data_IF_767613263866
#
_entry.id   IF_767613263866
#
_cell.length_a   1.000
_cell.length_b   1.000
_cell.length_c   1.000
_cell.angle_alpha   90.00
_cell.angle_beta   90.00
_cell.angle_gamma   90.00
#
_symmetry.space_group_name_H-M   'P 1'
#
loop_
_entity.id
_entity.type
_entity.pdbx_description
1 polymer ?
#
# COMPACT_ATOMS: atom_id res chain seq x y z
N UNK A 1 -8.78 11.70 -15.75
CA UNK A 1 -8.21 12.19 -15.17
C UNK A 1 -7.53 13.59 -14.93
N UNK A 2 -7.49 13.63 -13.55
CA UNK A 2 -7.34 15.08 -12.79
C UNK A 2 -6.45 16.51 -14.00
N UNK A 3 -5.68 16.31 -14.45
CA UNK A 3 -4.49 16.93 -14.75
C UNK A 3 -3.82 16.24 -16.19
N UNK A 4 -4.72 16.69 -17.36
CA UNK A 4 -4.28 16.34 -18.63
C UNK A 4 -3.98 18.01 -19.14
N UNK A 5 -2.49 17.65 -19.83
CA UNK A 5 -1.86 18.57 -20.92
C UNK A 5 -3.35 18.50 -21.82
N UNK A 6 -3.66 20.00 -22.31
CA UNK A 6 -4.27 20.08 -23.49
C UNK A 6 -2.86 20.29 -24.53
N UNK A 7 -2.98 19.52 -25.31
CA UNK A 7 -1.93 19.12 -26.69
C UNK A 7 -1.35 20.98 -27.18
N UNK A 8 -0.42 20.52 -27.52
CA UNK A 8 0.11 21.77 -28.71
C UNK A 8 -0.80 22.44 -29.55
N UNK A 9 -2.16 21.86 -29.92
CA UNK A 9 -3.68 22.32 -30.54
C UNK A 9 -4.28 22.55 -29.69
N UNK A 10 -5.00 23.55 -29.30
CA UNK A 10 -6.06 24.04 -28.55
C UNK A 10 -7.74 23.31 -28.71
N UNK A 11 -7.59 22.81 -28.17
CA UNK A 11 -9.06 21.88 -28.06
C UNK A 11 -8.80 20.28 -28.01
N UNK A 12 -8.32 19.66 -28.23
CA UNK A 12 -7.97 18.52 -28.09
C UNK A 12 -7.20 17.23 -26.90
N UNK A 13 -8.32 16.74 -26.10
CA UNK A 13 -7.98 15.80 -25.15
C UNK A 13 -6.60 15.24 -25.61
N UNK A 14 -5.36 15.18 -24.99
CA UNK A 14 -3.99 14.14 -25.42
C UNK A 14 -4.41 12.93 -24.76
N UNK A 15 -5.19 12.53 -23.94
CA UNK A 15 -5.39 11.23 -23.68
C UNK A 15 -7.15 11.06 -24.15
N UNK A 16 -8.16 10.18 -24.54
CA UNK A 16 -9.49 10.10 -24.34
C UNK A 16 -10.07 9.55 -22.97
N UNK A 17 -9.28 8.32 -22.96
CA UNK A 17 -9.52 7.26 -21.79
C UNK A 17 -7.98 6.41 -20.93
N UNK A 18 -8.28 6.14 -19.79
CA UNK A 18 -6.90 5.64 -19.23
C UNK A 18 -6.40 4.22 -20.48
N UNK A 19 -7.27 3.82 -21.05
CA UNK A 19 -6.80 2.75 -22.06
C UNK A 19 -5.70 3.44 -22.80
N UNK A 20 -6.18 4.66 -23.82
CA UNK A 20 -5.68 5.48 -24.60
C UNK A 20 -4.71 5.84 -24.37
N UNK A 21 -4.49 6.92 -23.42
CA UNK A 21 -3.08 6.44 -22.46
C UNK A 21 -2.27 5.89 -22.43
N UNK A 22 -2.70 4.03 -22.27
CA UNK A 22 -1.68 3.13 -22.28
C UNK A 22 -1.54 2.64 -23.42
N UNK A 23 -1.93 2.90 -24.43
CA UNK A 23 -2.02 2.13 -25.67
C UNK A 23 -0.95 3.09 -26.38
N UNK A 24 -1.06 4.59 -26.18
CA UNK A 24 -0.48 5.49 -26.80
C UNK A 24 1.40 5.55 -26.02
N UNK A 25 1.27 5.26 -24.76
CA UNK A 25 2.74 4.81 -23.96
C UNK A 25 3.67 4.08 -24.52
N UNK A 26 2.97 3.17 -24.31
CA UNK A 26 3.64 1.87 -25.18
C UNK A 26 3.96 1.87 -26.67
N UNK A 27 3.30 2.55 -27.55
CA UNK A 27 3.32 2.63 -29.28
C UNK A 27 4.82 3.66 -28.62
N UNK A 28 4.66 4.98 -28.38
CA UNK A 28 5.09 5.88 -28.70
C UNK A 28 6.94 5.99 -27.69
N UNK A 29 6.50 5.07 -26.53
CA UNK A 29 7.82 5.11 -24.86
C UNK A 29 8.31 3.49 -25.09
N UNK A 30 7.22 2.73 -25.55
CA UNK A 30 7.81 1.35 -25.69
C UNK A 30 7.08 0.60 -24.11
N UNK A 31 7.27 -0.62 -23.81
CA UNK A 31 7.25 -1.08 -22.21
C UNK A 31 8.18 -0.84 -21.69
N UNK A 32 9.39 0.06 -21.55
CA UNK A 32 9.91 0.11 -20.39
C UNK A 32 9.70 1.62 -20.22
N UNK A 33 8.92 2.09 -21.17
CA UNK A 33 8.30 3.86 -20.82
C UNK A 33 7.35 3.87 -19.44
N UNK A 34 6.61 2.68 -19.42
CA UNK A 34 5.86 2.35 -18.26
C UNK A 34 6.68 2.77 -17.18
N UNK A 35 7.90 2.38 -16.96
CA UNK A 35 9.09 2.43 -15.84
C UNK A 35 9.31 3.24 -15.15
N UNK A 36 9.44 4.64 -16.55
CA UNK A 36 10.03 5.85 -16.31
C UNK A 36 9.75 7.00 -15.07
N UNK A 37 10.38 7.11 -14.08
CA UNK A 37 9.77 7.46 -13.06
C UNK A 37 9.70 6.49 -11.64
N UNK A 38 9.70 5.33 -11.98
CA UNK A 38 9.85 3.94 -10.82
C UNK A 38 10.92 4.51 -9.60
N UNK A 39 11.81 5.17 -9.57
CA UNK A 39 13.23 5.10 -8.86
C UNK A 39 12.61 6.56 -7.58
N UNK A 40 12.43 7.74 -8.51
CA UNK A 40 11.40 8.94 -7.71
C UNK A 40 10.45 8.34 -6.76
N UNK A 41 9.37 7.26 -7.38
CA UNK A 41 8.61 6.97 -6.64
C UNK A 41 8.79 6.18 -5.40
N UNK A 42 9.56 4.74 -6.04
CA UNK A 42 9.97 4.07 -4.71
C UNK A 42 10.51 4.90 -3.71
N UNK A 43 11.19 5.68 -3.98
CA UNK A 43 12.36 6.62 -2.87
C UNK A 43 11.02 7.58 -2.08
N UNK A 44 9.88 7.76 -1.98
CA UNK A 44 8.74 8.13 -1.65
C UNK A 44 8.14 7.10 -1.14
N UNK A 45 7.12 5.81 -1.68
CA UNK A 45 6.66 4.70 -0.83
C UNK A 45 7.15 4.31 0.17
N UNK A 46 8.98 3.85 -0.19
CA UNK A 46 9.21 2.72 0.51
C UNK A 46 9.28 3.41 2.19
N UNK A 47 10.22 4.30 2.09
CA UNK A 47 10.55 4.79 3.69
C UNK A 47 8.48 5.12 3.88
N UNK A 48 7.66 5.64 3.54
CA UNK A 48 6.20 6.00 3.89
C UNK A 48 5.75 4.53 4.74
N UNK A 49 5.50 4.02 3.88
CA UNK A 49 5.04 2.32 3.58
C UNK A 49 5.64 1.63 4.94
N UNK A 50 7.30 1.73 5.29
CA UNK A 50 8.17 1.13 6.19
C UNK A 50 7.21 2.04 7.79
N UNK A 51 7.64 3.12 7.66
CA UNK A 51 7.15 3.35 8.57
C UNK A 51 5.62 3.36 9.55
N UNK A 52 4.98 3.05 8.23
CA UNK A 52 3.65 2.77 8.87
C UNK A 52 3.04 1.76 9.19
N UNK A 53 3.91 0.22 8.59
CA UNK A 53 3.66 -0.84 8.85
C UNK A 53 4.66 -0.96 10.51
N UNK A 54 5.66 -0.66 10.43
CA UNK A 54 6.38 -0.98 11.98
C UNK A 54 5.82 -0.03 12.88
N UNK A 55 5.11 1.63 12.60
CA UNK A 55 4.70 1.74 13.82
C UNK A 55 3.12 1.51 14.39
N UNK A 56 2.20 0.33 12.91
CA UNK A 56 0.92 -0.47 13.30
C UNK A 56 1.32 -1.67 14.35
N UNK A 57 2.43 -2.05 13.79
CA UNK A 57 2.74 -3.07 14.79
C UNK A 57 3.36 -2.91 16.19
N UNK A 58 4.08 -2.47 16.05
CA UNK A 58 4.70 -1.60 17.55
C UNK A 58 3.37 -1.43 18.70
N UNK A 59 2.33 -0.32 17.74
CA UNK A 59 1.14 0.02 18.63
C UNK A 59 0.25 -0.95 18.85
N UNK A 60 -0.34 -2.09 17.94
CA UNK A 60 -0.53 -3.39 18.05
C UNK A 60 -0.13 -4.55 19.37
N UNK A 61 0.95 -4.28 19.19
CA UNK A 61 2.08 -5.18 20.26
C UNK A 61 2.07 -4.52 21.52
N UNK A 62 1.75 -3.03 21.60
CA UNK A 62 1.39 -2.33 22.89
C UNK A 62 0.01 -2.96 23.63
N UNK A 63 -1.26 -3.15 22.75
CA UNK A 63 -2.56 -2.65 23.04
C UNK A 63 -2.95 -4.44 23.36
N UNK A 64 -2.29 -5.48 23.00
CA UNK A 64 -3.16 -6.45 22.95
C UNK A 64 -2.80 -6.74 24.41
N UNK A 65 -4.19 -7.48 24.34
CA UNK A 65 -3.66 -8.48 25.97
C UNK A 65 -3.27 -9.53 25.81
N UNK A 66 -3.03 -9.98 26.86
CA UNK A 66 -2.58 -11.50 27.34
C UNK A 66 -3.06 -13.02 26.27
N UNK A 67 -4.18 -12.37 26.17
CA UNK A 67 -4.75 -13.80 25.61
C UNK A 67 -4.36 -13.55 24.06
N UNK A 68 -3.96 -12.57 23.31
CA UNK A 68 -3.58 -12.65 22.09
C UNK A 68 -4.67 -11.35 21.00
N UNK A 69 -5.40 -10.82 21.68
CA UNK A 69 -6.87 -9.93 21.22
C UNK A 69 -6.46 -8.61 21.46
N UNK A 70 -7.19 -7.84 20.58
CA UNK A 70 -7.05 -6.03 20.21
C UNK A 70 -8.36 -6.17 20.05
N UNK A 71 -8.81 -5.17 21.06
CA UNK A 71 -10.01 -4.55 20.97
C UNK A 71 -10.31 -3.42 19.54
N UNK A 72 -11.38 -3.57 18.66
CA UNK A 72 -11.61 -2.56 17.55
C UNK A 72 -10.84 -1.11 17.96
N UNK A 73 -11.08 -0.55 19.39
CA UNK A 73 -10.59 0.99 18.91
C UNK A 73 -9.11 1.12 19.08
N UNK A 74 -8.32 -0.38 19.38
CA UNK A 74 -7.23 -0.48 19.44
C UNK A 74 -6.61 -0.61 18.34
N UNK A 75 -7.05 -1.00 17.59
CA UNK A 75 -6.49 -1.50 15.96
C UNK A 75 -7.00 -0.01 15.42
N UNK A 76 -7.86 0.62 15.59
CA UNK A 76 -7.94 1.85 15.16
C UNK A 76 -7.22 2.94 15.44
N UNK A 77 -7.11 2.94 16.54
CA UNK A 77 -5.94 4.05 16.90
C UNK A 77 -4.91 3.58 16.29
N UNK A 78 -3.92 2.04 16.59
CA UNK A 78 -2.78 1.53 15.80
C UNK A 78 -2.52 2.19 14.61
N UNK A 79 -3.33 2.35 13.94
CA UNK A 79 -4.10 2.65 12.12
C UNK A 79 -3.67 3.99 12.55
N UNK A 80 -4.32 4.80 13.04
CA UNK A 80 -4.41 6.51 13.08
C UNK A 80 -2.55 7.08 13.49
N UNK A 81 -2.00 5.96 15.16
CA UNK A 81 -0.81 6.46 15.46
C UNK A 81 -0.09 5.96 14.06
N UNK A 82 -0.28 5.19 13.36
CA UNK A 82 0.67 4.58 12.05
C UNK A 82 0.39 5.71 11.23
N UNK A 83 -0.63 6.30 10.56
CA UNK A 83 -0.84 7.39 9.87
C UNK A 83 -0.18 8.49 10.00
N UNK A 84 -0.77 8.95 11.62
CA UNK A 84 -0.15 10.25 11.85
C UNK A 84 1.92 10.37 12.16
N UNK A 85 2.29 9.51 12.09
CA UNK A 85 3.67 9.40 12.59
C UNK A 85 4.62 9.21 11.15
N UNK A 86 3.96 8.60 9.90
CA UNK A 86 4.29 8.89 8.74
C UNK A 86 4.54 9.89 8.46
N UNK A 87 3.29 10.20 8.38
CA UNK A 87 3.14 12.30 7.95
C UNK A 87 4.29 13.08 8.68
N UNK A 88 4.60 12.74 9.76
CA UNK A 88 5.63 13.57 10.50
C UNK A 88 7.08 13.53 9.58
N UNK A 89 7.50 12.34 9.53
CA UNK A 89 8.76 11.75 8.63
C UNK A 89 8.42 11.97 7.14
N UNK A 90 6.96 11.68 6.73
CA UNK A 90 6.84 11.84 4.80
C UNK A 90 6.83 13.26 4.55
N UNK A 91 6.29 14.25 5.12
CA UNK A 91 5.38 15.74 4.92
C UNK A 91 7.26 16.75 4.23
N UNK A 92 8.03 16.23 4.61
CA UNK A 92 9.05 17.09 4.36
C UNK A 92 9.66 16.74 2.78
N UNK A 93 9.59 15.66 2.77
CA UNK A 93 9.96 14.85 1.08
C UNK A 93 8.79 14.85 0.43
N UNK A 94 7.56 14.69 0.72
CA UNK A 94 6.02 15.14 -0.11
C UNK A 94 6.13 16.28 -0.94
N UNK A 95 6.27 17.31 -0.24
CA UNK A 95 6.47 18.85 -0.66
C UNK A 95 7.80 19.55 -1.15
N UNK A 96 8.76 18.57 -1.22
CA UNK A 96 10.19 18.52 -2.32
C UNK A 96 9.93 18.25 -3.46
N UNK A 97 9.02 17.26 -3.42
CA UNK A 97 8.68 16.25 -4.49
C UNK A 97 8.07 16.96 -5.43
N UNK A 98 6.64 17.61 -4.91
CA UNK A 98 5.44 18.24 -5.68
C UNK A 98 6.29 19.24 -6.07
N UNK A 99 6.85 20.71 -4.99
CA UNK A 99 7.56 21.41 -5.71
C UNK A 99 8.23 21.21 -6.76
N UNK A 100 9.46 19.99 -6.88
CA UNK A 100 10.04 19.98 -7.79
C UNK A 100 9.19 19.27 -9.49
N UNK A 101 8.01 18.60 -8.79
CA UNK A 101 6.89 18.39 -10.04
C UNK A 101 6.71 19.98 -10.96
N UNK A 102 6.22 20.37 -9.71
CA UNK A 102 5.33 21.85 -10.55
C UNK A 102 6.16 22.73 -10.92
N UNK A 103 7.88 23.07 -10.70
CA UNK A 103 8.90 23.65 -11.12
C UNK A 103 9.60 23.03 -12.67
N UNK A 104 9.30 21.75 -12.40
CA UNK A 104 9.66 20.88 -13.63
C UNK A 104 7.83 21.02 -14.66
N UNK A 105 7.28 21.42 -14.33
CA UNK A 105 5.77 22.02 -15.59
C UNK A 105 6.02 23.12 -16.27
N UNK A 106 6.84 23.97 -15.38
CA UNK A 106 7.08 25.54 -15.79
C UNK A 106 8.06 25.75 -16.29
N UNK A 107 9.47 24.97 -15.86
CA UNK A 107 10.65 25.84 -16.03
C UNK A 107 11.47 25.36 -17.61
N UNK A 108 10.76 24.53 -18.16
CA UNK A 108 11.44 24.22 -19.89
C UNK A 108 12.74 23.94 -19.81
N UNK A 109 13.42 23.73 -18.44
CA UNK A 109 15.04 24.02 -18.86
C UNK A 109 15.87 24.10 -17.18
N UNK A 110 15.26 24.67 -16.48
CA UNK A 110 16.12 24.98 -14.98
C UNK A 110 16.13 23.25 -14.52
N UNK A 111 17.02 23.33 -13.95
CA UNK A 111 17.21 21.83 -12.82
C UNK A 111 17.09 22.33 -11.35
N UNK A 112 15.86 22.91 -11.26
CA UNK A 112 15.68 23.07 -9.76
C UNK A 112 16.18 21.62 -8.26
N UNK A 113 16.55 22.31 -8.00
CA UNK A 113 17.48 21.04 -7.19
C UNK A 113 16.89 21.02 -5.85
N UNK A 114 16.45 19.78 -4.99
CA UNK A 114 15.64 19.41 -4.07
C UNK A 114 16.36 20.53 -2.87
N UNK A 115 17.44 20.69 -3.10
CA UNK A 115 18.39 21.27 -1.87
C UNK A 115 17.63 23.13 -2.07
N UNK A 116 17.53 23.19 -3.54
CA UNK A 116 16.87 24.82 -2.70
C UNK A 116 15.55 24.95 -2.46
N UNK A 117 14.83 24.18 -3.29
CA UNK A 117 13.47 23.64 -2.44
C UNK A 117 13.59 24.13 -1.15
N UNK A 118 14.46 23.31 -0.47
CA UNK A 118 14.27 23.17 1.27
C UNK A 118 15.26 24.20 1.66
N UNK A 119 16.14 24.95 1.11
CA UNK A 119 16.32 26.28 1.15
C UNK A 119 15.55 26.81 1.29
N UNK A 120 14.64 27.41 0.64
CA UNK A 120 13.63 28.27 0.33
C UNK A 120 12.31 28.23 1.16
N UNK A 121 12.07 27.32 1.66
CA UNK A 121 10.91 26.62 2.37
C UNK A 121 11.29 27.02 3.78
N UNK A 122 12.69 26.34 3.86
CA UNK A 122 12.91 26.33 5.62
C UNK A 122 12.58 25.45 6.35
N UNK A 123 12.55 25.45 7.82
CA UNK A 123 11.86 23.85 8.32
C UNK A 123 10.30 24.24 8.56
N UNK A 124 9.71 25.47 8.82
CA UNK A 124 8.30 25.70 8.86
C UNK A 124 7.42 25.33 7.64
N UNK A 125 8.22 25.61 6.65
CA UNK A 125 7.81 25.30 5.32
C UNK A 125 7.33 24.17 4.30
N UNK A 126 8.52 22.99 5.14
CA UNK A 126 8.82 22.16 4.61
C UNK A 126 7.53 21.50 5.72
N UNK A 127 6.43 21.99 6.29
CA UNK A 127 5.78 21.06 7.11
C UNK A 127 4.31 22.01 6.71
N UNK A 128 4.16 23.09 5.59
CA UNK A 128 3.15 23.63 4.86
C UNK A 128 2.18 22.37 4.52
N UNK A 129 1.43 22.41 4.82
CA UNK A 129 0.33 21.04 4.00
C UNK A 129 0.12 20.09 5.30
N UNK A 130 0.70 19.74 5.98
CA UNK A 130 0.84 18.77 6.98
C UNK A 130 -0.32 18.06 7.51
N UNK A 131 -1.55 19.03 7.61
CA UNK A 131 -3.03 19.32 8.16
C UNK A 131 -3.91 18.19 6.97
N UNK A 132 -3.64 18.63 5.70
CA UNK A 132 -4.08 18.06 4.68
C UNK A 132 -3.87 16.42 4.66
N UNK A 133 -2.52 16.44 4.40
CA UNK A 133 -2.04 14.92 4.96
C UNK A 133 -2.12 14.31 5.95
N UNK A 134 -2.35 14.28 7.38
CA UNK A 134 -3.09 13.99 8.36
C UNK A 134 -4.33 13.40 8.33
N UNK A 135 -5.00 14.32 7.76
CA UNK A 135 -6.70 14.82 7.14
C UNK A 135 -6.91 12.98 6.61
N UNK A 136 -5.83 13.18 5.17
CA UNK A 136 -5.88 11.77 4.65
C UNK A 136 -5.80 10.81 5.06
N UNK A 137 -4.56 10.64 5.82
CA UNK A 137 -3.45 9.47 6.26
C UNK A 137 -4.28 8.76 7.04
N UNK A 138 -4.51 9.43 8.50
CA UNK A 138 -5.19 8.96 9.71
C UNK A 138 -6.13 8.35 9.44
N UNK A 139 -7.41 9.18 8.51
CA UNK A 139 -8.57 8.07 8.69
C UNK A 139 -8.51 6.82 7.92
N UNK A 140 -7.52 7.16 6.35
CA UNK A 140 -6.97 5.70 5.73
C UNK A 140 -6.55 4.93 6.24
N UNK A 141 -5.60 5.14 7.25
CA UNK A 141 -4.89 4.25 8.02
C UNK A 141 -5.92 3.34 9.03
N UNK A 142 -6.43 4.46 9.60
CA UNK A 142 -7.27 3.97 10.87
C UNK A 142 -8.77 3.00 9.93
N UNK A 143 -8.86 3.01 8.99
CA UNK A 143 -9.85 2.11 8.16
C UNK A 143 -9.28 0.96 7.56
N UNK A 144 -7.74 1.31 7.13
CA UNK A 144 -7.30 0.16 6.17
C UNK A 144 -6.40 -0.85 6.90
N UNK A 145 -6.01 -0.98 8.24
CA UNK A 145 -5.48 -1.99 8.74
C UNK A 145 -6.64 -2.82 9.90
N UNK A 146 -7.86 -2.42 10.43
CA UNK A 146 -8.60 -3.10 10.86
C UNK A 146 -9.32 -3.77 9.94
N UNK A 147 -9.59 -3.03 8.65
CA UNK A 147 -10.09 -4.22 7.82
C UNK A 147 -9.35 -4.91 6.90
N UNK A 148 -7.82 -4.90 6.88
CA UNK A 148 -6.67 -5.78 7.03
C UNK A 148 -6.66 -6.88 7.90
N UNK A 149 -6.84 -6.72 9.14
CA UNK A 149 -6.44 -7.52 10.16
C UNK A 149 -7.44 -8.51 9.92
N UNK A 150 -9.17 -8.02 9.98
CA UNK A 150 -10.02 -8.61 10.32
C UNK A 150 -10.39 -9.65 8.90
N UNK A 151 -9.92 -8.91 7.34
CA UNK A 151 -10.25 -9.71 6.40
C UNK A 151 -9.25 -11.26 6.30
N UNK A 152 -8.16 -10.84 7.02
CA UNK A 152 -6.52 -11.76 7.10
C UNK A 152 -7.00 -12.94 8.16
N UNK A 153 -7.70 -12.80 9.41
CA UNK A 153 -8.20 -13.86 10.00
C UNK A 153 -9.48 -14.89 9.41
N UNK A 154 -10.39 -14.07 8.43
CA UNK A 154 -11.38 -14.83 7.95
C UNK A 154 -10.72 -15.46 7.07
N UNK A 155 -9.68 -15.45 6.29
CA UNK A 155 -9.03 -16.14 4.96
C UNK A 155 -7.99 -17.18 5.88
N UNK A 156 -8.07 -16.61 6.90
CA UNK A 156 -6.51 -18.03 7.66
C UNK A 156 -7.25 -19.44 7.37
N UNK A 157 -6.23 -20.31 7.41
CA UNK A 157 -7.13 -21.51 7.27
C UNK A 157 -7.30 -22.27 8.63
N UNK A 158 -7.66 -23.43 9.04
CA UNK A 158 -7.75 -23.93 10.52
C UNK A 158 -6.06 -23.65 11.47
N UNK A 159 -4.95 -23.77 10.71
CA UNK A 159 -3.75 -23.85 11.15
C UNK A 159 -3.02 -22.29 11.17
N UNK A 160 -4.31 -21.42 11.00
CA UNK A 160 -3.79 -20.02 10.64
C UNK A 160 -2.67 -19.48 9.76
N UNK A 161 -2.84 -20.55 8.77
CA UNK A 161 -1.73 -20.37 7.82
C UNK A 161 -2.66 -18.97 6.32
N UNK A 162 -2.06 -18.43 5.81
CA UNK A 162 -2.54 -17.26 4.60
C UNK A 162 -1.84 -17.90 3.86
N UNK A 163 -2.10 -18.22 2.80
CA UNK A 163 -1.91 -17.81 1.15
C UNK A 163 -1.15 -16.79 0.72
N UNK A 164 -0.29 -16.54 -0.25
CA UNK A 164 0.01 -15.50 -0.96
C UNK A 164 -1.55 -15.04 -1.66
N UNK A 165 -1.86 -15.42 -2.04
CA UNK A 165 -3.33 -15.02 -2.87
C UNK A 165 -4.28 -15.04 -1.94
N UNK A 166 -4.64 -15.16 -0.83
CA UNK A 166 -5.59 -14.74 0.58
C UNK A 166 -5.03 -13.75 0.89
N UNK A 167 -3.83 -13.25 1.36
CA UNK A 167 -2.90 -12.27 1.97
C UNK A 167 -3.49 -10.82 0.78
N UNK A 168 -3.26 -11.11 -0.93
CA UNK A 168 -3.57 -10.56 -1.82
C UNK A 168 -5.38 -9.95 -1.71
N UNK A 169 -6.13 -10.70 -2.10
CA UNK A 169 -7.60 -10.28 -1.68
C UNK A 169 -7.84 -10.05 -0.18
N UNK A 170 -7.14 -10.19 0.70
CA UNK A 170 -7.56 -9.53 2.46
C UNK A 170 -7.31 -8.01 2.18
N UNK A 171 -6.04 -7.60 1.52
CA UNK A 171 -5.22 -6.02 0.65
C UNK A 171 -6.23 -5.71 0.20
N UNK A 172 -6.92 -6.16 -0.95
CA UNK A 172 -7.77 -5.46 -1.87
C UNK A 172 -8.81 -5.29 -1.18
N UNK A 173 -9.65 -5.91 -0.46
CA UNK A 173 -10.90 -5.92 0.30
C UNK A 173 -10.70 -4.87 1.35
N UNK A 174 -9.83 -4.35 2.04
CA UNK A 174 -9.53 -3.75 2.79
C UNK A 174 -9.32 -2.29 2.36
N UNK A 175 -8.90 -2.24 1.38
CA UNK A 175 -8.73 -1.19 0.20
C UNK A 175 -10.00 -0.29 -0.13
N UNK A 176 -10.96 -1.51 -0.54
CA UNK A 176 -12.41 -0.55 -1.00
C UNK A 176 -12.52 0.33 0.08
N UNK A 177 -13.07 0.51 1.01
CA UNK A 177 -13.85 1.14 2.21
C UNK A 177 -12.93 2.32 2.71
N UNK A 178 -11.67 1.51 2.95
CA UNK A 178 -10.26 2.60 3.38
C UNK A 178 -10.44 3.55 1.91
N UNK A 179 -10.06 3.44 0.59
CA UNK A 179 -9.92 3.94 -0.31
C UNK A 179 -11.37 5.41 -0.43
N UNK A 180 -12.59 4.60 -0.44
CA UNK A 180 -14.10 5.11 -0.57
C UNK A 180 -14.25 5.74 0.64
N UNK A 181 -14.37 5.33 1.49
CA UNK A 181 -14.40 6.83 2.95
C UNK A 181 -13.67 7.90 2.78
N UNK A 182 -12.44 7.42 2.56
CA UNK A 182 -11.22 8.69 2.52
C UNK A 182 -11.02 9.83 1.35
N UNK A 183 -11.67 9.17 0.33
CA UNK A 183 -12.08 10.32 -0.83
C UNK A 183 -12.39 11.47 -0.71
N UNK A 184 -13.74 12.07 0.07
CA UNK A 184 -13.72 12.88 0.41
C UNK A 184 -12.31 14.14 1.00
N UNK A 185 -11.28 13.59 1.81
CA UNK A 185 -10.52 14.01 2.27
C UNK A 185 -9.16 14.21 1.27
N UNK A 186 -9.01 13.29 0.19
CA UNK A 186 -8.25 13.28 -0.73
C UNK A 186 -8.51 14.46 -2.24
N UNK A 187 -10.28 15.04 -2.21
CA UNK A 187 -10.61 15.83 -2.99
C UNK A 187 -10.01 16.94 -2.01
N UNK A 188 -10.28 16.74 -1.19
CA UNK A 188 -10.03 18.73 -0.27
C UNK A 188 -8.71 18.65 -0.71
N UNK A 189 -7.67 17.43 -0.63
CA UNK A 189 -6.06 17.74 -0.30
C UNK A 189 -5.71 18.41 -1.93
N UNK A 190 -6.05 17.52 -2.32
CA UNK A 190 -5.77 17.70 -3.92
C UNK A 190 -5.95 19.20 -4.51
N UNK A 191 -7.24 19.17 -4.62
CA UNK A 191 -7.59 20.88 -4.23
C UNK A 191 -6.91 21.90 -4.12
N UNK A 192 -6.36 21.66 -2.88
CA UNK A 192 -5.61 22.50 -1.76
C UNK A 192 -4.15 22.48 -2.05
N UNK A 193 -3.78 21.14 -2.95
CA UNK A 193 -2.18 21.32 -3.28
C UNK A 193 -2.01 21.74 -4.51
N UNK A 194 -2.96 21.67 -5.53
CA UNK A 194 -2.99 22.04 -6.64
C UNK A 194 -2.72 23.51 -6.78
N UNK A 195 -1.56 24.35 -7.00
CA UNK A 195 -1.45 25.62 -7.79
C UNK A 195 -2.21 26.17 -8.48
N UNK A 196 -3.12 27.12 -7.99
CA UNK A 196 -4.17 28.09 -8.69
C UNK A 196 -3.90 28.59 -9.87
N UNK A 197 -3.79 28.23 -11.22
CA UNK A 197 -3.73 28.84 -12.11
C UNK A 197 -4.30 30.57 -12.06
N UNK A 198 -3.36 31.30 -13.11
CA UNK A 198 -4.19 32.57 -12.82
C UNK A 198 -5.94 32.16 -13.45
N UNK A 199 -6.34 33.14 -12.37
CA UNK A 199 -7.62 32.88 -12.93
C UNK A 199 -8.74 31.79 -12.43
N UNK A 200 -8.07 30.86 -11.33
CA UNK A 200 -8.52 29.56 -10.60
C UNK A 200 -8.70 30.47 -9.29
N UNK A 201 -10.11 29.65 -8.59
CA UNK A 201 -10.02 29.78 -6.69
C UNK A 201 -9.17 29.02 -6.09
N UNK A 202 -8.36 30.16 -5.55
CA UNK A 202 -7.81 30.28 -4.54
C UNK A 202 -8.12 29.59 -3.60
N UNK A 203 -7.72 28.05 -2.60
CA UNK A 203 -8.30 28.34 -1.48
C UNK A 203 -7.31 28.46 -0.57
N UNK A 204 -8.01 29.39 0.72
CA UNK A 204 -7.13 29.58 2.14
C UNK A 204 -6.81 28.72 2.73
N UNK A 205 -7.66 27.37 2.96
CA UNK A 205 -7.59 26.27 4.08
C UNK A 205 -8.92 25.15 3.57
N UNK A 206 -8.82 24.48 4.40
CA UNK A 206 -8.95 23.07 4.43
C UNK A 206 -10.69 22.71 4.44
N UNK A 207 -11.04 24.26 5.42
CA UNK A 207 -12.84 24.56 5.70
C UNK A 207 -12.76 24.87 4.35
N UNK A 208 -12.26 26.02 4.08
CA UNK A 208 -12.63 26.92 3.00
C UNK A 208 -12.99 26.15 1.81
N UNK A 209 -11.58 25.40 1.22
CA UNK A 209 -11.99 24.29 0.22
C UNK A 209 -13.19 23.60 0.06
N UNK A 210 -13.35 22.40 1.04
CA UNK A 210 -14.44 22.03 1.56
C UNK A 210 -16.08 22.75 1.40
N UNK A 211 -16.06 23.72 2.12
CA UNK A 211 -16.69 24.88 1.70
C UNK A 211 -17.66 25.03 0.09
N UNK A 212 -16.38 25.90 -0.53
CA UNK A 212 -16.50 26.36 -2.03
C UNK A 212 -16.73 25.01 -2.22
N UNK A 213 -16.33 23.84 -2.35
CA UNK A 213 -16.27 22.79 -3.71
C UNK A 213 -18.11 22.19 -3.23
N UNK A 214 -18.56 22.12 -1.87
CA UNK A 214 -19.83 21.80 -1.50
C UNK A 214 -20.60 22.94 -2.52
N UNK A 215 -20.61 24.52 -1.58
CA UNK A 215 -21.12 25.10 -3.29
C UNK A 215 -21.12 25.19 -4.75
N UNK A 216 -20.11 25.20 -5.15
CA UNK A 216 -19.85 24.95 -6.46
C UNK A 216 -20.10 23.86 -7.32
N UNK A 217 -19.76 22.39 -6.79
CA UNK A 217 -19.79 21.01 -7.14
C UNK A 217 -20.85 20.32 -6.90
N UNK A 218 -21.27 20.86 -5.35
CA UNK A 218 -22.46 19.93 -4.80
C UNK A 218 -21.58 18.55 -4.01
N UNK A 219 -22.42 17.81 -3.25
CA UNK A 219 -22.09 17.02 -2.92
C UNK A 219 -21.43 15.74 -3.53
N UNK A 220 -21.84 15.48 -4.65
CA UNK A 220 -21.15 14.33 -5.44
C UNK A 220 -19.82 14.69 -5.78
N UNK A 221 -19.37 15.88 -5.92
CA UNK A 221 -17.77 16.34 -5.76
C UNK A 221 -16.73 15.66 -4.95
N UNK A 222 -17.38 15.32 -3.86
CA UNK A 222 -16.39 14.69 -2.63
C UNK A 222 -16.33 13.21 -3.47
N UNK A 223 -16.68 12.72 -4.17
CA UNK A 223 -16.91 11.43 -4.47
C UNK A 223 -16.42 11.36 -6.09
N UNK A 224 -15.82 12.23 -6.45
CA UNK A 224 -15.21 12.23 -7.96
C UNK A 224 -14.12 11.59 -8.06
N UNK A 225 -13.78 10.51 -8.76
CA UNK A 225 -12.25 9.95 -9.02
C UNK A 225 -12.23 8.89 -7.70
N UNK A 226 -13.42 8.31 -6.99
CA UNK A 226 -13.55 6.94 -6.32
C UNK A 226 -13.31 5.83 -6.66
N UNK A 227 -13.68 6.14 -7.99
CA UNK A 227 -13.65 4.16 -8.64
C UNK A 227 -12.07 4.22 -8.84
N UNK A 228 -11.63 5.35 -9.85
CA UNK A 228 -9.84 5.27 -10.09
C UNK A 228 -9.12 5.33 -8.65
N UNK A 229 -9.67 5.91 -7.83
CA UNK A 229 -8.70 5.32 -6.52
C UNK A 229 -8.86 4.25 -6.23
N UNK A 230 -9.72 3.21 -5.99
CA UNK A 230 -9.84 2.18 -5.84
C UNK A 230 -8.98 1.32 -6.67
N UNK A 231 -9.53 1.34 -8.10
CA UNK A 231 -8.76 0.37 -8.98
C UNK A 231 -6.89 1.05 -8.86
N UNK A 232 -6.25 2.10 -8.34
CA UNK A 232 -5.16 2.29 -8.00
C UNK A 232 -4.76 1.62 -6.55
N UNK A 233 -5.43 2.43 -5.43
CA UNK A 233 -4.68 1.94 -4.34
C UNK A 233 -4.95 0.25 -4.23
N UNK A 234 -6.38 -0.49 -4.29
CA UNK A 234 -6.38 -1.53 -3.68
C UNK A 234 -5.14 -3.23 -4.24
N UNK A 235 -4.82 -3.08 -5.55
CA UNK A 235 -3.91 -3.76 -6.11
C UNK A 235 -2.57 -3.32 -5.37
N UNK A 236 -2.32 -2.02 -5.41
CA UNK A 236 -0.91 -1.93 -5.06
C UNK A 236 -1.06 -2.21 -3.33
N UNK A 237 -1.96 -1.85 -2.48
CA UNK A 237 -1.90 -2.09 -0.83
C UNK A 237 -1.99 -4.19 -0.96
N UNK A 238 -2.39 -4.57 -1.69
CA UNK A 238 -2.92 -6.24 -1.95
C UNK A 238 -1.17 -6.42 -2.42
N UNK A 239 -0.68 -5.89 -3.35
CA UNK A 239 1.13 -6.25 -3.33
C UNK A 239 1.67 -6.01 -2.17
N UNK A 240 1.89 -4.62 -1.76
CA UNK A 240 2.41 -4.39 -0.57
C UNK A 240 2.50 -5.37 0.55
N UNK A 241 1.33 -5.85 1.18
CA UNK A 241 1.14 -6.48 2.16
C UNK A 241 1.34 -8.34 2.03
N UNK A 242 1.44 -8.79 0.72
CA UNK A 242 1.62 -9.61 0.45
C UNK A 242 3.27 -10.40 0.40
N UNK A 243 3.90 -8.99 -0.43
CA UNK A 243 5.61 -9.22 0.04
C UNK A 243 5.74 -8.96 1.39
N UNK A 244 5.31 -7.82 2.54
CA UNK A 244 5.57 -7.37 3.27
C UNK A 244 5.80 -8.84 4.53
N UNK A 245 4.46 -10.00 4.33
CA UNK A 245 4.27 -10.90 4.91
C UNK A 245 5.27 -12.01 4.70
N UNK A 246 5.31 -12.37 2.96
CA UNK A 246 6.72 -12.91 2.41
C UNK A 246 7.90 -12.82 3.06
N UNK A 247 8.17 -11.47 2.94
CA UNK A 247 9.32 -11.09 3.24
C UNK A 247 9.88 -11.59 4.99
N UNK A 248 8.40 -11.38 5.84
CA UNK A 248 8.56 -11.34 7.21
C UNK A 248 8.74 -12.56 7.56
N UNK A 249 8.02 -13.70 6.47
CA UNK A 249 8.10 -15.20 6.66
C UNK A 249 9.72 -15.54 6.69
N UNK A 250 10.26 -14.63 5.49
CA UNK A 250 11.81 -15.31 4.73
C UNK A 250 12.88 -14.67 5.35
N UNK A 251 12.73 -13.18 5.48
CA UNK A 251 13.93 -12.81 6.76
C UNK A 251 13.22 -12.84 8.08
N UNK A 252 13.50 -13.81 8.84
CA UNK A 252 13.19 -14.21 10.26
C UNK A 252 14.19 -13.37 11.03
N UNK A 253 14.14 -12.05 11.54
CA UNK A 253 15.05 -11.77 12.02
C UNK A 253 13.92 -11.46 13.55
N UNK A 254 14.40 -12.37 14.57
CA UNK A 254 13.79 -11.92 15.95
C UNK A 254 14.49 -10.86 17.07
N UNK A 255 13.29 -10.05 16.42
CA UNK A 255 13.53 -8.51 17.08
C UNK A 255 12.74 -8.48 18.59
N UNK A 256 12.60 -9.84 18.79
CA UNK A 256 12.05 -9.97 20.34
C UNK A 256 10.17 -9.12 20.55
N UNK A 257 9.56 -9.66 19.55
CA UNK A 257 8.36 -9.51 19.01
C UNK A 257 7.33 -9.80 19.00
N UNK A 258 5.95 -9.88 19.75
CA UNK A 258 5.22 -11.28 19.26
C UNK A 258 4.88 -11.29 17.64
N UNK A 259 4.06 -12.69 17.39
CA UNK A 259 3.81 -13.01 15.92
C UNK A 259 2.82 -12.17 15.47
N UNK A 260 2.64 -11.30 14.74
CA UNK A 260 1.20 -11.21 14.14
C UNK A 260 0.36 -12.29 13.90
N UNK A 261 -1.04 -12.24 14.00
CA UNK A 261 -1.44 -13.36 13.79
C UNK A 261 -1.61 -13.51 12.33
N UNK A 262 -1.84 -14.88 12.26
CA UNK A 262 -1.88 -15.92 10.05
C UNK A 262 -0.43 -15.15 9.89
N UNK A 263 0.53 -14.88 10.75
CA UNK A 263 2.23 -14.97 9.90
C UNK A 263 3.01 -16.77 10.23
N UNK A 264 1.96 -17.94 10.67
CA UNK A 264 2.63 -19.04 11.25
C UNK A 264 3.22 -19.34 9.59
N UNK A 265 4.70 -20.04 9.66
CA UNK A 265 5.01 -20.72 8.86
C UNK A 265 4.41 -21.98 9.48
N UNK A 266 4.20 -22.88 8.13
CA UNK A 266 4.00 -24.17 8.48
C UNK A 266 5.02 -24.92 8.74
N UNK A 267 4.95 -25.35 10.06
CA UNK A 267 5.96 -26.32 10.90
C UNK A 267 6.64 -26.96 9.60
N UNK A 268 7.50 -27.11 9.14
CA UNK A 268 8.32 -28.47 8.67
C UNK A 268 7.66 -29.38 9.87
N UNK A 269 7.02 -30.42 9.65
CA UNK A 269 6.76 -31.84 10.19
C UNK A 269 8.11 -32.22 10.64
N UNK A 270 8.60 -31.93 11.60
CA UNK A 270 9.80 -32.69 12.31
C UNK A 270 9.81 -34.42 12.46
N UNK A 271 11.04 -34.91 11.77
CA UNK A 271 11.74 -36.48 11.35
C UNK A 271 10.59 -36.84 12.36
N UNK A 272 10.42 -36.44 13.30
CA UNK A 272 9.43 -37.22 14.39
C UNK A 272 8.03 -37.77 14.35
N UNK A 273 7.51 -36.83 13.20
CA UNK A 273 6.08 -36.86 13.46
C UNK A 273 5.35 -37.71 11.92
N UNK A 274 6.62 -38.39 10.99
CA UNK A 274 6.34 -39.11 10.00
C UNK A 274 6.09 -40.57 10.72
N UNK A 275 4.64 -40.86 10.66
CA UNK A 275 4.26 -42.54 11.14
C UNK A 275 5.28 -43.32 10.17
N UNK A 276 6.21 -43.77 10.41
CA UNK A 276 6.91 -44.71 9.80
C UNK A 276 6.52 -45.84 9.00
N UNK A 277 6.70 -46.21 8.03
CA UNK A 277 5.48 -46.83 7.09
C UNK A 277 6.33 -48.30 7.90
N UNK A 278 5.12 -49.25 7.96
CA UNK A 278 5.24 -50.51 8.65
C UNK A 278 6.14 -51.71 7.52
N UNK A 279 6.45 -51.17 6.43
CA UNK A 279 7.27 -52.23 5.21
C UNK A 279 8.09 -52.18 5.02
N UNK A 280 9.45 -52.93 5.29
CA UNK A 280 10.49 -53.12 5.26
C UNK A 280 11.85 -52.84 3.99
N UNK A 281 10.58 -53.15 2.70
CA UNK A 281 11.23 -53.16 1.59
C UNK A 281 11.39 -51.55 1.17
N UNK A 282 10.77 -50.44 1.78
CA UNK A 282 10.78 -49.19 0.89
C UNK A 282 12.18 -48.24 0.90
N UNK A 283 12.90 -48.44 -0.31
CA UNK A 283 14.64 -47.23 -0.24
C UNK A 283 13.92 -46.11 0.57
N UNK A 284 15.22 -45.57 1.19
CA UNK A 284 14.87 -45.27 2.19
C UNK A 284 15.05 -43.05 1.28
N UNK A 285 15.46 -43.63 0.27
CA UNK A 285 14.93 -41.85 -0.62
C UNK A 285 13.57 -41.51 -0.37
N UNK A 286 12.62 -42.47 -0.43
CA UNK A 286 11.41 -41.32 0.06
C UNK A 286 10.73 -41.01 0.82
N UNK A 287 11.65 -41.16 1.95
CA UNK A 287 11.57 -40.52 3.97
C UNK A 287 12.43 -39.14 3.55
N UNK A 288 13.54 -39.20 3.23
CA UNK A 288 14.68 -37.74 3.03
C UNK A 288 14.01 -36.66 1.87
N UNK A 289 13.47 -37.51 0.97
CA UNK A 289 12.78 -36.52 0.05
C UNK A 289 11.25 -35.88 0.52
N UNK A 290 10.04 -36.68 0.82
CA UNK A 290 9.21 -35.97 1.66
C UNK A 290 9.23 -34.81 2.48
N UNK A 291 10.41 -34.76 3.06
CA UNK A 291 10.76 -33.27 3.92
C UNK A 291 11.17 -32.33 2.97
N UNK A 292 11.72 -32.62 1.64
CA UNK A 292 12.54 -31.47 0.83
C UNK A 292 11.59 -30.94 -0.15
N UNK A 293 10.30 -31.56 -0.66
CA UNK A 293 9.29 -31.58 -1.11
C UNK A 293 8.50 -31.17 -0.77
N UNK A 294 8.19 -31.54 0.79
CA UNK A 294 7.14 -30.54 1.81
C UNK A 294 8.13 -29.09 2.00
N UNK A 295 9.25 -29.21 2.03
CA UNK A 295 9.87 -27.84 2.56
C UNK A 295 9.68 -26.95 0.92
N UNK A 296 10.06 -27.39 -0.22
CA UNK A 296 9.54 -26.52 -1.30
C UNK A 296 8.68 -26.83 -1.78
N UNK A 297 7.25 -27.23 -1.26
CA UNK A 297 6.05 -26.57 -1.15
C UNK A 297 5.37 -25.83 -0.30
N UNK A 298 5.84 -25.48 0.62
CA UNK A 298 5.97 -24.82 1.56
C UNK A 298 6.67 -23.56 1.50
N UNK A 299 8.06 -23.65 1.19
CA UNK A 299 9.08 -22.43 1.20
C UNK A 299 8.53 -21.75 -0.52
N UNK A 300 7.46 -22.24 -1.63
CA UNK A 300 7.33 -21.61 -2.88
C UNK A 300 5.97 -21.82 -3.58
N UNK A 301 5.32 -22.43 -2.32
CA UNK A 301 3.34 -22.61 -2.81
C UNK A 301 3.51 -23.51 -3.52
N UNK A 302 3.97 -24.10 -4.41
CA UNK A 302 4.00 -24.87 -5.88
C UNK A 302 2.71 -26.34 -4.99
N UNK A 303 1.62 -26.69 -5.43
CA UNK A 303 0.91 -27.63 -5.51
C UNK A 303 2.02 -28.96 -6.40
N UNK A 304 3.11 -29.65 -5.91
CA UNK A 304 3.56 -30.79 -6.67
C UNK A 304 2.07 -32.17 -6.50
N UNK A 305 2.02 -32.77 -8.16
CA UNK A 305 1.19 -34.25 -8.20
C UNK A 305 1.80 -34.84 -7.12
N UNK A 306 1.05 -35.37 -6.23
CA UNK A 306 0.73 -36.52 -5.18
C UNK A 306 0.79 -37.85 -6.11
N UNK A 307 1.65 -38.38 -6.03
CA UNK A 307 1.49 -40.19 -6.77
C UNK A 307 1.12 -40.93 -5.60
N UNK A 308 -0.22 -41.44 -6.02
CA UNK A 308 -1.12 -41.84 -5.24
C UNK A 308 -0.24 -43.47 -5.40
N UNK A 309 0.03 -43.98 -3.79
CA UNK A 309 0.47 -45.74 -4.20
C UNK A 309 -0.88 -47.12 -4.46
N UNK A 310 -1.03 -47.36 -5.54
CA UNK A 310 -1.95 -48.28 -5.39
C UNK A 310 -1.99 -49.27 -4.29
N UNK A 311 -4.00 -49.10 -3.91
CA UNK A 311 -3.75 -49.63 -2.46
C UNK A 311 -3.83 -51.29 -2.88
N UNK A 312 -3.26 -52.16 -2.69
CA UNK A 312 -3.22 -53.89 -3.24
C UNK A 312 -3.16 -54.05 -1.45
#
# INVERSE_FOLDING_TARGET
MQNQRTGSFIGELMYRNSFDCFKKVIRHEGVFGLYRGLVPQLMGVAPEKAIKLTVNDFVRDKLMDKNGNIPMWGEVLSGACAGASQVIFTNPLEIVKIRLQVAGEIAGGAKVRAWTVVKDLGFFGLYKGAKACWLRDIPFSAIYFPGYAHAKEKFADENGYNSPFSLFAAGLIAGVPAAGLCTPADVIKTRLQVVARAGQTTYSGLLDAARKIYKEEGFSAFWKGSVARVFRSSPQFGVTLVTYELLQRYLYVDFGGTRPTGSEVKQVTHIGDVKKPHNPDHIGGYSVSLPVFSGIETKFGLCLPKFGVPQS
#
